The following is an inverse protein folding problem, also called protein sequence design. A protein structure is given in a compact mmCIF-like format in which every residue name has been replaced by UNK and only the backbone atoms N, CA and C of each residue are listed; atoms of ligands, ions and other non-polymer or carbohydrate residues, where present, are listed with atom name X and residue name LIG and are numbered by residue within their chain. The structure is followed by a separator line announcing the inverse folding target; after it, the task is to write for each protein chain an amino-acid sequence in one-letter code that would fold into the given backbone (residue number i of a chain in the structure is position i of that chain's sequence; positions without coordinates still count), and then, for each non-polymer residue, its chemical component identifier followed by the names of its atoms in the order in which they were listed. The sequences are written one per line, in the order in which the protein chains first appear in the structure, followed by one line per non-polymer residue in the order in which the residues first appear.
data_IF_290195604045
#
_entry.id   IF_290195604045
#
_cell.length_a   1.000
_cell.length_b   1.000
_cell.length_c   1.000
_cell.angle_alpha   90.00
_cell.angle_beta   90.00
_cell.angle_gamma   90.00
#
_symmetry.space_group_name_H-M   'P 1'
#
loop_
_entity.id
_entity.type
_entity.pdbx_description
1 polymer ?
#
# COMPACT_ATOMS: atom_id res chain seq x y z
N UNK A 1 -7.52 1.68 30.16
CA UNK A 1 -8.08 -0.09 30.11
C UNK A 1 -8.56 0.41 28.65
N UNK A 2 -8.16 0.60 27.12
CA UNK A 2 -9.12 1.03 26.15
C UNK A 2 -8.66 -0.48 25.54
N UNK A 3 -10.06 -0.92 25.28
CA UNK A 3 -10.13 -2.19 24.53
C UNK A 3 -10.55 -1.97 22.91
N UNK A 4 -9.16 -2.04 22.35
CA UNK A 4 -9.24 -2.36 20.82
C UNK A 4 -9.23 -3.89 20.53
N UNK A 5 -10.90 -4.15 20.97
CA UNK A 5 -11.55 -5.34 20.59
C UNK A 5 -11.97 -5.44 18.86
N UNK A 6 -10.97 -5.91 18.36
CA UNK A 6 -10.46 -6.55 16.81
C UNK A 6 -11.51 -6.36 15.95
N UNK A 7 -10.88 -5.18 14.91
CA UNK A 7 -12.42 -5.21 13.69
C UNK A 7 -11.41 -6.61 13.16
N UNK A 8 -12.14 -7.33 12.98
CA UNK A 8 -12.35 -8.45 12.10
C UNK A 8 -13.10 -8.22 10.66
N UNK A 9 -12.14 -8.07 9.49
CA UNK A 9 -12.77 -7.63 8.42
C UNK A 9 -13.69 -8.75 8.18
N UNK A 10 -15.16 -8.97 8.12
CA UNK A 10 -15.83 -9.72 8.11
C UNK A 10 -16.70 -9.09 6.63
N UNK A 11 -15.91 -9.66 5.45
CA UNK A 11 -16.62 -9.32 4.15
C UNK A 11 -18.16 -9.83 3.94
N UNK A 12 -19.06 -9.33 4.29
CA UNK A 12 -20.25 -9.22 3.79
C UNK A 12 -21.06 -7.70 3.57
N UNK A 13 -21.31 -7.38 2.88
CA UNK A 13 -22.80 -6.78 2.60
C UNK A 13 -22.32 -5.09 1.95
N UNK A 14 -21.16 -4.90 2.47
CA UNK A 14 -21.11 -3.23 1.89
C UNK A 14 -19.81 -3.05 1.00
N UNK A 15 -18.93 -3.45 -0.26
CA UNK A 15 -17.39 -3.76 -0.26
C UNK A 15 -17.32 -1.95 0.16
N UNK A 16 -16.29 -1.94 1.00
CA UNK A 16 -15.08 -0.87 1.03
C UNK A 16 -14.21 -0.99 -0.15
N UNK A 17 -14.43 -1.05 -1.16
CA UNK A 17 -13.71 -0.89 -2.31
C UNK A 17 -12.81 -0.01 -2.58
N UNK A 18 -11.25 -0.26 -1.93
CA UNK A 18 -10.37 0.24 -1.96
C UNK A 18 -9.94 0.76 -3.29
N UNK A 19 -10.16 2.10 -3.46
CA UNK A 19 -9.48 2.70 -4.91
C UNK A 19 -8.16 3.41 -4.55
N UNK A 20 -7.65 3.14 -5.97
CA UNK A 20 -6.38 3.61 -6.36
C UNK A 20 -6.34 4.62 -7.38
N UNK A 21 -6.00 5.96 -7.40
CA UNK A 21 -5.28 6.86 -8.16
C UNK A 21 -4.27 6.11 -8.80
N UNK A 22 -4.74 5.48 -10.71
CA UNK A 22 -4.07 5.26 -11.58
C UNK A 22 -3.77 6.31 -12.15
N UNK A 23 -2.25 6.97 -12.32
CA UNK A 23 -1.88 7.72 -13.21
C UNK A 23 -1.85 7.65 -14.36
N UNK A 24 -1.87 6.14 -15.21
CA UNK A 24 -2.28 6.15 -16.40
C UNK A 24 -3.83 6.36 -16.91
N UNK A 25 -4.40 6.44 -16.32
CA UNK A 25 -6.10 6.20 -16.39
C UNK A 25 -6.51 8.13 -16.26
N UNK A 26 -5.56 8.40 -15.25
CA UNK A 26 -5.88 9.59 -14.58
C UNK A 26 -7.27 9.81 -13.58
N UNK A 27 -7.47 8.90 -12.78
CA UNK A 27 -8.90 8.39 -12.54
C UNK A 27 -8.46 7.53 -11.07
N UNK A 28 -9.29 8.03 -10.12
CA UNK A 28 -9.19 6.73 -9.06
C UNK A 28 -10.05 5.52 -9.60
N UNK A 29 -9.20 4.20 -9.67
CA UNK A 29 -10.09 2.70 -10.26
C UNK A 29 -9.87 1.92 -9.17
N UNK A 30 -11.11 1.16 -8.97
CA UNK A 30 -10.87 0.22 -8.06
C UNK A 30 -9.26 -0.34 -7.91
N UNK A 31 -9.18 -1.14 -7.02
CA UNK A 31 -7.74 -1.99 -6.50
C UNK A 31 -8.19 -3.27 -6.74
N UNK A 32 -7.75 -3.91 -7.66
CA UNK A 32 -7.64 -5.22 -7.97
C UNK A 32 -6.45 -6.01 -8.04
N UNK A 33 -6.12 -6.94 -7.19
CA UNK A 33 -4.65 -7.47 -7.13
C UNK A 33 -4.65 -8.55 -8.81
N UNK A 34 -3.62 -9.10 -8.95
CA UNK A 34 -3.37 -9.60 -10.18
C UNK A 34 -3.22 -11.19 -9.85
N UNK A 35 -3.39 -11.34 -8.49
CA UNK A 35 -3.46 -12.67 -7.90
C UNK A 35 -3.94 -12.49 -6.68
N UNK A 36 -5.60 -13.05 -6.89
CA UNK A 36 -6.09 -12.81 -5.32
C UNK A 36 -4.83 -13.11 -4.00
N UNK A 37 -5.71 -12.06 -2.63
CA UNK A 37 -4.70 -12.50 -1.56
C UNK A 37 -3.12 -12.22 -1.67
N UNK A 38 -3.01 -12.05 -2.66
CA UNK A 38 -1.32 -11.18 -2.86
C UNK A 38 -1.12 -10.35 -3.94
N UNK A 39 -0.67 -9.35 -3.68
CA UNK A 39 0.00 -7.95 -4.37
C UNK A 39 1.32 -8.36 -4.33
N UNK A 40 2.15 -7.50 -5.84
CA UNK A 40 3.01 -7.32 -5.76
C UNK A 40 3.23 -5.45 -6.06
N UNK A 41 4.61 -5.04 -5.07
CA UNK A 41 4.33 -3.69 -5.34
C UNK A 41 5.69 -3.51 -5.38
N UNK A 42 6.31 -2.46 -6.50
CA UNK A 42 7.48 -1.97 -6.79
C UNK A 42 7.98 -0.30 -6.60
N UNK A 43 8.81 0.10 -5.94
CA UNK A 43 8.44 1.02 -5.51
C UNK A 43 10.23 1.81 -5.95
N UNK A 44 10.69 2.75 -6.64
CA UNK A 44 11.62 2.80 -7.34
C UNK A 44 12.47 4.19 -6.03
N UNK A 45 13.82 3.19 -5.66
CA UNK A 45 14.92 3.74 -4.54
C UNK A 45 15.53 5.28 -5.09
N UNK A 46 15.99 5.86 -4.17
CA UNK A 46 16.82 6.94 -4.18
C UNK A 46 18.24 6.38 -5.14
N UNK A 47 18.18 7.53 -5.51
CA UNK A 47 19.83 7.70 -6.29
C UNK A 47 20.61 8.08 -5.38
N UNK A 48 21.69 6.92 -5.35
CA UNK A 48 22.99 7.04 -3.80
C UNK A 48 24.35 8.33 -4.14
N UNK A 49 23.37 9.37 -4.80
CA UNK A 49 24.78 10.03 -4.67
C UNK A 49 24.82 11.76 -3.83
N UNK A 50 23.82 11.80 -2.84
CA UNK A 50 24.42 12.41 -1.74
C UNK A 50 23.30 12.08 -0.35
N UNK A 51 23.57 12.74 0.82
CA UNK A 51 22.44 12.29 1.58
C UNK A 51 20.73 12.93 1.52
N UNK A 52 20.00 12.07 1.85
CA UNK A 52 18.18 11.79 1.85
C UNK A 52 17.51 12.91 2.26
N UNK A 53 17.59 13.78 1.59
CA UNK A 53 16.55 15.27 2.01
C UNK A 53 14.95 14.77 2.08
N UNK A 54 13.82 15.31 2.79
CA UNK A 54 12.58 15.17 3.15
C UNK A 54 11.79 14.63 1.97
N UNK A 55 12.16 15.02 1.02
CA UNK A 55 11.21 14.22 -0.38
C UNK A 55 11.56 12.88 -0.16
N UNK A 56 12.49 12.19 0.07
CA UNK A 56 12.83 10.85 -0.10
C UNK A 56 12.07 10.08 1.22
N UNK A 57 12.29 10.65 2.16
CA UNK A 57 11.21 10.42 3.64
C UNK A 57 10.13 10.02 3.23
N UNK A 58 9.14 11.55 2.88
CA UNK A 58 7.94 11.66 2.55
C UNK A 58 7.56 10.49 1.97
N UNK A 59 8.35 10.15 0.42
CA UNK A 59 8.07 8.83 -0.23
C UNK A 59 8.53 7.34 0.36
N UNK A 60 8.77 7.42 1.06
CA UNK A 60 9.57 6.30 1.96
C UNK A 60 8.51 5.87 2.55
N UNK A 61 8.08 6.31 3.46
CA UNK A 61 6.78 6.72 4.61
C UNK A 61 5.22 6.54 3.78
N UNK A 62 5.26 7.19 2.65
CA UNK A 62 4.46 7.25 1.96
C UNK A 62 3.73 5.80 1.68
N UNK A 63 4.92 5.02 0.68
CA UNK A 63 4.71 3.46 0.17
C UNK A 63 4.52 2.43 0.96
N UNK A 64 5.07 2.99 2.65
CA UNK A 64 5.32 1.90 4.04
C UNK A 64 3.79 2.13 4.25
N UNK A 65 3.25 3.03 4.36
CA UNK A 65 2.07 3.23 5.22
C UNK A 65 0.94 2.31 4.19
N UNK A 66 1.43 2.71 2.82
CA UNK A 66 0.32 1.55 1.88
C UNK A 66 0.53 -0.08 1.88
N UNK A 67 1.94 -0.37 1.87
CA UNK A 67 2.55 -1.65 2.44
C UNK A 67 1.58 -2.14 3.49
N UNK A 68 1.96 -1.66 4.71
CA UNK A 68 1.48 -2.10 5.62
C UNK A 68 -0.58 -2.30 5.75
N UNK A 69 -0.67 -1.26 5.15
CA UNK A 69 -2.45 -1.51 4.96
C UNK A 69 -3.00 -2.50 4.38
N UNK A 70 -1.95 -2.45 3.17
CA UNK A 70 -2.81 -3.96 1.97
C UNK A 70 -2.27 -5.39 3.30
N UNK A 71 -1.17 -5.44 4.14
CA UNK A 71 -0.75 -6.13 4.99
C UNK A 71 -1.99 -6.30 5.58
N UNK A 72 -2.70 -5.05 6.64
CA UNK A 72 -3.47 -5.35 7.34
C UNK A 72 -4.76 -5.61 6.83
N UNK A 73 -4.88 -5.50 5.58
CA UNK A 73 -5.80 -5.91 4.45
C UNK A 73 -6.19 -7.42 4.51
N UNK A 74 -5.07 -8.36 5.17
CA UNK A 74 -4.99 -9.73 4.64
C UNK A 74 -4.08 -10.32 3.47
N UNK A 75 -3.85 -9.16 3.05
CA UNK A 75 -2.72 -9.76 1.67
C UNK A 75 -1.40 -9.96 1.92
N UNK A 76 -0.76 -11.20 1.25
CA UNK A 76 0.30 -11.15 1.05
C UNK A 76 1.15 -10.32 0.26
N UNK A 77 1.92 -9.66 0.69
CA UNK A 77 2.45 -8.10 -0.25
C UNK A 77 4.14 -8.34 -0.11
N UNK A 78 4.28 -8.47 -1.10
CA UNK A 78 5.31 -8.77 -1.94
C UNK A 78 5.93 -6.94 -2.50
N UNK A 79 7.22 -6.52 -1.81
CA UNK A 79 7.50 -5.43 -1.79
C UNK A 79 8.92 -5.30 -2.05
N UNK A 80 9.23 -4.87 -3.37
CA UNK A 80 10.90 -4.37 -3.69
C UNK A 80 11.13 -3.40 -4.39
N UNK A 81 12.70 -2.77 -3.78
CA UNK A 81 12.41 -1.32 -3.87
C UNK A 81 13.69 -1.74 -4.29
N UNK A 82 14.25 -0.72 -5.47
CA UNK A 82 15.88 -0.76 -5.87
C UNK A 82 16.57 -0.08 -5.14
N UNK A 83 18.18 0.40 -5.20
CA UNK A 83 18.88 1.55 -4.45
C UNK A 83 19.51 1.76 -6.23
#
# INVERSE_FOLDING_TARGET
MCIWRGFTVESSGTMAHMQVHNTLERASVPFVPAVAGRVTMYVCGPTVQSEPHLGHGRSAVSFDVLRRYLEWLGNDVVFVRNV
#
